data_IF_237040452506
#
_entry.id   IF_237040452506
#
_cell.length_a   1.000
_cell.length_b   1.000
_cell.length_c   1.000
_cell.angle_alpha   90.00
_cell.angle_beta   90.00
_cell.angle_gamma   90.00
#
_symmetry.space_group_name_H-M   'P 1'
#
loop_
_entity.id
_entity.type
_entity.pdbx_description
1 polymer ?
#
# COMPACT_ATOMS: atom_id res chain seq x y z
N UNK A 1 -13.84 3.41 -50.24
CA UNK A 1 -14.36 3.48 -48.66
C UNK A 1 -13.56 3.31 -48.02
N UNK A 2 -12.46 2.19 -48.38
CA UNK A 2 -11.00 1.59 -47.33
C UNK A 2 -10.35 3.04 -46.45
N UNK A 3 -9.99 3.88 -47.18
CA UNK A 3 -9.60 5.09 -46.85
C UNK A 3 -10.06 5.87 -45.54
N UNK A 4 -10.85 6.21 -45.45
CA UNK A 4 -12.41 6.41 -44.04
C UNK A 4 -12.00 5.48 -43.10
N UNK A 5 -12.36 4.09 -43.37
CA UNK A 5 -11.95 2.98 -42.37
C UNK A 5 -10.70 3.04 -41.89
N UNK A 6 -9.53 3.12 -43.10
CA UNK A 6 -8.03 3.19 -42.39
C UNK A 6 -7.68 4.38 -41.03
N UNK A 7 -8.32 5.65 -41.62
CA UNK A 7 -8.39 6.41 -41.09
C UNK A 7 -9.46 6.39 -39.49
N UNK A 8 -10.30 5.74 -39.78
CA UNK A 8 -11.64 5.45 -38.53
C UNK A 8 -10.24 4.70 -37.39
N UNK A 9 -9.74 3.85 -37.93
CA UNK A 9 -8.99 2.45 -37.39
C UNK A 9 -7.81 3.11 -36.50
N UNK A 10 -7.05 4.43 -37.18
CA UNK A 10 -5.84 5.04 -36.77
C UNK A 10 -6.36 5.92 -35.87
N UNK A 11 -7.78 6.71 -35.86
CA UNK A 11 -8.39 6.96 -34.44
C UNK A 11 -8.98 7.13 -33.59
N UNK A 12 -9.42 5.43 -33.29
CA UNK A 12 -9.57 4.64 -32.45
C UNK A 12 -8.45 3.82 -31.69
N UNK A 13 -7.39 3.70 -32.30
CA UNK A 13 -5.91 3.00 -32.35
C UNK A 13 -5.09 4.54 -31.52
N UNK A 14 -5.79 5.37 -31.81
CA UNK A 14 -4.36 6.56 -30.97
C UNK A 14 -5.50 7.17 -29.57
N UNK A 15 -7.00 6.50 -29.95
CA UNK A 15 -7.92 6.94 -28.74
C UNK A 15 -7.47 5.72 -27.63
N UNK A 16 -7.22 4.60 -28.13
CA UNK A 16 -6.82 3.50 -26.56
C UNK A 16 -5.62 3.50 -26.38
N UNK A 17 -4.52 4.13 -26.86
CA UNK A 17 -3.21 4.33 -26.34
C UNK A 17 -3.31 4.61 -25.42
N UNK A 18 -3.74 3.73 -23.83
CA UNK A 18 -3.74 3.86 -22.67
C UNK A 18 -2.17 3.88 -22.11
N UNK A 19 -2.64 5.66 -21.47
CA UNK A 19 -1.03 6.48 -21.39
C UNK A 19 -0.53 5.66 -19.65
N UNK A 20 0.76 5.54 -19.82
CA UNK A 20 1.40 4.98 -18.89
C UNK A 20 1.43 5.29 -17.53
N UNK A 21 1.00 4.86 -16.51
CA UNK A 21 1.33 4.90 -15.36
C UNK A 21 2.45 4.52 -14.10
N UNK A 22 3.70 4.44 -14.75
CA UNK A 22 4.79 4.15 -14.01
C UNK A 22 4.49 3.81 -12.30
N UNK A 23 4.01 5.12 -11.65
CA UNK A 23 3.64 4.79 -10.23
C UNK A 23 2.81 4.05 -9.94
N UNK A 24 1.48 4.55 -10.58
CA UNK A 24 0.21 3.48 -9.97
C UNK A 24 0.56 1.92 -10.81
N UNK A 25 0.99 1.51 -11.67
CA UNK A 25 1.63 -0.31 -12.03
C UNK A 25 2.78 -0.01 -10.32
N UNK A 26 3.16 0.66 -9.99
CA UNK A 26 4.40 0.04 -8.65
C UNK A 26 3.61 -0.38 -6.66
N UNK A 27 2.66 0.96 -7.54
CA UNK A 27 1.48 0.88 -6.38
C UNK A 27 0.40 -0.98 -6.10
N UNK A 28 -0.20 -1.01 -7.71
CA UNK A 28 -1.05 -1.67 -7.90
C UNK A 28 0.12 -3.30 -7.82
N UNK A 29 1.67 -3.46 -8.40
CA UNK A 29 2.01 -4.67 -7.67
C UNK A 29 2.22 -4.96 -6.09
N UNK A 30 2.65 -4.05 -5.77
CA UNK A 30 2.89 -3.83 -4.23
C UNK A 30 1.50 -4.12 -3.76
N UNK A 31 0.28 -3.38 -4.03
CA UNK A 31 -0.99 -4.38 -3.63
C UNK A 31 -1.31 -5.84 -3.58
N UNK A 32 -0.96 -6.30 -4.92
CA UNK A 32 -0.78 -7.56 -5.19
C UNK A 32 -0.28 -8.71 -4.19
N UNK A 33 1.76 -8.19 -3.75
CA UNK A 33 2.06 -8.64 -3.01
C UNK A 33 1.97 -8.42 -1.62
N UNK A 34 1.38 -7.46 -0.95
CA UNK A 34 1.00 -7.58 0.15
C UNK A 34 -0.21 -8.45 0.54
N UNK A 35 -1.60 -8.20 -0.49
CA UNK A 35 -2.59 -9.38 -0.78
C UNK A 35 -2.02 -10.83 -0.33
N UNK A 36 -0.90 -11.41 -0.89
CA UNK A 36 -0.79 -12.09 -1.54
C UNK A 36 0.11 -12.58 0.53
N UNK A 37 0.63 -11.78 0.93
CA UNK A 37 1.39 -12.19 2.18
C UNK A 37 0.34 -11.81 2.68
N UNK A 38 -0.40 -11.24 3.09
CA UNK A 38 -1.73 -11.21 4.03
C UNK A 38 -2.59 -12.95 3.90
N UNK A 39 -2.69 -13.07 2.70
CA UNK A 39 -3.14 -14.54 2.14
C UNK A 39 -2.53 -15.52 3.01
N UNK A 40 -1.52 -16.01 2.45
CA UNK A 40 -0.42 -16.66 2.70
C UNK A 40 -0.30 -17.03 4.49
N UNK A 41 -0.24 -15.20 5.13
CA UNK A 41 -0.06 -15.26 6.80
C UNK A 41 -1.09 -16.14 7.64
N UNK A 42 -2.80 -15.96 6.41
CA UNK A 42 -4.16 -15.83 7.25
C UNK A 42 -3.97 -18.08 7.14
N UNK A 43 -3.43 -18.31 6.00
CA UNK A 43 -3.71 -20.10 5.79
C UNK A 43 -2.47 -20.61 6.66
N UNK A 44 -1.21 -19.99 6.80
CA UNK A 44 -0.47 -20.50 7.88
C UNK A 44 -0.76 -20.26 9.35
N UNK A 45 -1.35 -19.65 9.67
CA UNK A 45 -1.96 -19.67 11.12
C UNK A 45 -3.20 -20.26 11.33
N UNK A 46 -3.67 -20.35 10.46
CA UNK A 46 -4.81 -21.34 10.67
C UNK A 46 -4.50 -22.70 10.75
N UNK A 47 -2.82 -23.32 9.89
CA UNK A 47 -3.09 -24.98 10.06
C UNK A 47 -2.02 -24.98 11.43
N UNK A 48 -0.96 -23.76 11.91
CA UNK A 48 -0.76 -23.81 12.94
C UNK A 48 -1.58 -23.66 14.16
N UNK A 49 -2.61 -23.31 14.35
CA UNK A 49 -3.69 -23.64 15.16
C UNK A 49 -4.20 -24.95 14.98
N UNK A 50 -4.57 -25.56 14.08
CA UNK A 50 -5.28 -26.80 13.82
C UNK A 50 -4.25 -28.05 13.92
N UNK A 51 -2.86 -27.57 14.12
CA UNK A 51 -1.94 -28.54 14.60
C UNK A 51 -1.28 -28.50 15.99
N UNK A 52 -1.21 -27.67 16.25
CA UNK A 52 -0.69 -27.21 17.91
C UNK A 52 -1.48 -26.70 18.83
N UNK A 53 -2.66 -26.72 18.37
CA UNK A 53 -3.79 -25.99 19.45
C UNK A 53 -4.67 -26.43 19.87
N UNK A 54 -4.92 -26.80 21.44
CA UNK A 54 -6.65 -27.57 21.14
C UNK A 54 -7.78 -26.60 21.41
N UNK A 55 -7.34 -25.24 21.22
CA UNK A 55 -8.38 -24.53 21.40
C UNK A 55 -9.13 -24.27 19.71
N UNK A 56 -10.82 -24.24 19.67
CA UNK A 56 -11.19 -24.12 18.20
C UNK A 56 -10.78 -22.61 18.04
N UNK A 57 -11.31 -22.40 16.73
CA UNK A 57 -10.74 -21.16 16.34
C UNK A 57 -12.21 -20.26 16.42
N UNK A 58 -12.94 -20.51 16.74
CA UNK A 58 -14.39 -19.98 17.43
C UNK A 58 -14.12 -19.52 18.62
N UNK A 59 -13.66 -20.32 19.59
CA UNK A 59 -12.91 -20.13 21.41
C UNK A 59 -11.85 -18.74 20.69
N UNK A 60 -10.66 -18.48 20.07
CA UNK A 60 -10.33 -17.77 20.10
C UNK A 60 -10.62 -16.33 19.34
N UNK A 61 -12.14 -16.99 18.34
CA UNK A 61 -12.29 -15.28 17.64
C UNK A 61 -13.31 -14.92 19.29
N UNK A 62 -13.92 -15.50 20.12
CA UNK A 62 -14.65 -15.01 21.25
C UNK A 62 -13.59 -14.53 22.21
N UNK A 63 -12.47 -14.48 22.10
CA UNK A 63 -11.34 -13.56 22.77
C UNK A 63 -10.88 -12.23 22.22
N UNK A 64 -11.40 -11.90 21.07
CA UNK A 64 -11.16 -10.74 19.67
C UNK A 64 -10.88 -9.11 20.93
N UNK A 65 -11.51 -9.25 21.76
CA UNK A 65 -11.68 -7.85 22.70
C UNK A 65 -10.79 -8.02 23.76
N UNK A 66 -10.97 -8.94 24.39
CA UNK A 66 -9.52 -9.37 25.64
C UNK A 66 -7.99 -9.43 25.71
N UNK A 67 -7.35 -9.57 26.61
CA UNK A 67 -5.85 -10.01 26.52
C UNK A 67 -4.77 -9.66 25.41
N UNK A 68 -4.03 -10.92 25.10
CA UNK A 68 -3.80 -10.66 23.90
C UNK A 68 -4.08 -10.61 22.84
N UNK A 69 -5.51 -11.69 22.65
CA UNK A 69 -5.78 -11.52 21.21
C UNK A 69 -6.56 -9.88 20.48
N UNK A 70 -6.69 -9.20 21.21
CA UNK A 70 -6.73 -7.62 20.95
C UNK A 70 -5.85 -7.42 19.60
N UNK A 71 -4.54 -7.37 19.76
CA UNK A 71 -3.65 -7.02 19.02
C UNK A 71 -3.59 -7.91 17.97
N UNK A 72 -3.84 -9.57 17.61
CA UNK A 72 -4.34 -9.60 16.10
C UNK A 72 -5.28 -9.39 16.06
N UNK A 73 -6.30 -8.76 16.55
CA UNK A 73 -7.21 -8.53 15.18
C UNK A 73 -7.21 -7.25 14.97
N UNK A 74 -6.96 -6.42 15.98
CA UNK A 74 -6.27 -5.31 15.88
C UNK A 74 -5.16 -5.18 14.10
N UNK A 75 -4.13 -5.73 14.70
CA UNK A 75 -3.04 -5.84 13.84
C UNK A 75 -3.62 -6.82 12.36
N UNK A 76 -4.50 -7.25 12.29
CA UNK A 76 -5.22 -8.04 11.16
C UNK A 76 -5.68 -7.11 10.59
N UNK A 77 -6.79 -6.34 10.92
CA UNK A 77 -7.89 -5.39 10.22
C UNK A 77 -6.99 -4.24 9.69
N UNK A 78 -5.98 -3.56 10.33
CA UNK A 78 -5.07 -2.78 10.38
C UNK A 78 -3.93 -3.31 8.70
N UNK A 79 -3.71 -4.79 8.46
CA UNK A 79 -2.97 -5.10 7.49
C UNK A 79 -4.15 -4.84 6.35
N UNK A 80 -5.09 -5.77 6.55
CA UNK A 80 -6.36 -5.67 5.13
C UNK A 80 -6.35 -3.77 4.95
N UNK A 81 -6.41 -3.32 5.54
CA UNK A 81 -6.84 -1.94 5.62
C UNK A 81 -5.68 -1.27 5.06
N UNK A 82 -4.11 -1.48 5.16
CA UNK A 82 -3.13 -1.30 4.88
C UNK A 82 -3.33 -1.56 3.11
N UNK A 83 -3.26 -2.79 3.00
CA UNK A 83 -2.82 -3.35 1.30
C UNK A 83 -4.30 -2.38 0.59
N UNK A 84 -5.51 -2.38 0.99
CA UNK A 84 -6.83 -1.63 0.43
C UNK A 84 -6.31 -0.24 0.23
N UNK A 85 -5.50 0.78 1.12
CA UNK A 85 -5.09 1.57 0.94
C UNK A 85 -3.71 1.90 -0.32
N UNK A 86 -2.84 0.62 -0.43
CA UNK A 86 -1.79 0.50 -1.54
C UNK A 86 -2.68 0.53 -2.08
N UNK A 87 -3.78 -0.08 -2.56
CA UNK A 87 -4.66 -0.23 -3.68
C UNK A 87 -5.24 1.43 -4.16
N UNK A 88 -5.79 1.83 -3.40
CA UNK A 88 -6.23 3.07 -3.76
C UNK A 88 -5.56 4.03 -3.88
N UNK A 89 -4.13 3.80 -3.75
CA UNK A 89 -3.02 4.72 -3.88
C UNK A 89 -2.84 4.61 -5.33
N UNK A 90 -2.73 3.19 -5.36
CA UNK A 90 -2.55 3.01 -6.89
C UNK A 90 -3.63 3.71 -8.24
N UNK A 91 -4.58 3.56 -7.82
CA UNK A 91 -5.33 4.42 -8.88
C UNK A 91 -5.29 5.86 -8.67
N UNK A 92 -4.86 6.62 -7.20
CA UNK A 92 -4.50 7.83 -7.00
C UNK A 92 -3.42 8.49 -8.37
N UNK A 93 -2.44 7.51 -7.72
CA UNK A 93 -1.26 7.59 -9.03
C UNK A 93 -1.48 7.58 -10.45
N UNK A 94 -2.72 6.47 -11.08
CA UNK A 94 -3.14 6.69 -12.09
C UNK A 94 -3.99 7.24 -12.31
N UNK A 95 -4.47 7.81 -11.90
CA UNK A 95 -5.25 9.28 -11.93
C UNK A 95 -4.61 10.65 -12.54
N UNK A 96 -3.87 10.61 -11.49
CA UNK A 96 -2.83 12.00 -11.64
C UNK A 96 -1.65 11.67 -13.34
N UNK A 97 -1.14 10.05 -13.26
CA UNK A 97 -0.39 10.48 -14.31
C UNK A 97 -0.80 10.18 -15.64
N UNK A 98 -1.99 9.21 -15.69
CA UNK A 98 -2.58 8.82 -17.25
C UNK A 98 -3.84 9.94 -17.45
N UNK A 99 -4.64 10.96 -16.44
CA UNK A 99 -5.66 10.97 -16.45
C UNK A 99 -5.52 12.80 -17.10
N UNK A 100 -5.02 13.05 -15.99
CA UNK A 100 -4.29 14.35 -15.36
C UNK A 100 -2.86 14.86 -16.67
N UNK A 101 -2.00 14.09 -16.74
CA UNK A 101 -1.32 13.96 -17.55
C UNK A 101 0.12 14.67 -16.48
N UNK A 102 -0.16 14.56 -15.30
CA UNK A 102 0.94 15.33 -13.80
C UNK A 102 1.50 14.28 -13.93
N UNK A 103 2.95 14.30 -14.56
CA UNK A 103 4.00 13.06 -14.19
C UNK A 103 4.75 13.75 -12.52
N UNK A 104 5.02 12.42 -11.92
CA UNK A 104 5.74 12.82 -10.49
C UNK A 104 7.50 12.97 -11.01
N UNK A 105 8.29 13.83 -10.87
CA UNK A 105 9.42 13.83 -11.62
C UNK A 105 10.15 14.53 -10.42
N UNK A 106 11.82 14.36 -10.14
CA UNK A 106 12.30 15.30 -9.56
C UNK A 106 12.25 15.28 -7.85
N UNK A 107 12.53 16.07 -7.09
CA UNK A 107 12.01 15.78 -5.71
C UNK A 107 11.13 15.03 -5.42
N UNK A 108 10.14 14.98 -6.15
CA UNK A 108 8.37 14.51 -5.63
C UNK A 108 8.70 13.02 -5.85
N UNK A 109 9.54 12.40 -6.47
CA UNK A 109 9.46 10.96 -6.97
C UNK A 109 10.38 10.43 -5.84
N UNK A 110 11.01 11.05 -5.29
CA UNK A 110 11.97 10.52 -3.88
C UNK A 110 10.48 10.42 -2.84
N UNK A 111 9.90 11.15 -2.81
CA UNK A 111 8.74 11.61 -2.10
C UNK A 111 7.57 10.10 -1.97
N UNK A 112 7.44 9.84 -3.41
CA UNK A 112 6.96 8.86 -3.16
C UNK A 112 7.78 7.10 -3.36
N UNK A 113 8.70 7.56 -3.37
CA UNK A 113 9.52 6.26 -2.76
C UNK A 113 9.51 5.99 -1.36
N UNK A 114 9.50 7.16 -0.68
CA UNK A 114 9.40 6.86 0.90
C UNK A 114 7.93 6.57 1.24
N UNK A 115 6.74 7.03 0.32
CA UNK A 115 5.68 6.35 0.37
C UNK A 115 5.63 4.50 0.52
N UNK A 116 6.33 4.35 -0.73
CA UNK A 116 6.39 3.32 -1.38
C UNK A 116 6.48 2.31 0.08
N UNK A 117 8.10 2.66 0.24
CA UNK A 117 8.82 1.90 1.31
C UNK A 117 7.91 1.75 2.75
N UNK A 118 7.56 3.11 2.99
CA UNK A 118 6.93 3.60 4.52
C UNK A 118 5.20 2.25 4.18
N UNK A 119 4.96 2.50 3.62
CA UNK A 119 3.82 1.50 3.46
C UNK A 119 3.76 -0.21 3.75
N UNK A 120 4.90 -0.45 2.53
CA UNK A 120 5.19 -2.14 2.29
C UNK A 120 5.90 -2.30 3.22
N UNK A 121 7.11 -1.75 4.27
CA UNK A 121 8.11 -2.46 5.35
C UNK A 121 7.98 -1.47 6.49
N UNK A 122 7.42 -0.49 6.84
CA UNK A 122 6.93 0.26 7.95
C UNK A 122 5.52 -0.65 7.90
N UNK A 123 4.39 -0.18 7.67
CA UNK A 123 3.31 -0.27 7.55
C UNK A 123 2.96 -1.96 7.75
N UNK A 124 3.24 -3.17 6.96
CA UNK A 124 3.20 -4.52 6.81
C UNK A 124 4.95 -5.13 8.20
N UNK A 125 5.41 -4.50 8.49
CA UNK A 125 6.53 -5.00 9.70
C UNK A 125 5.28 -4.82 10.72
N UNK A 126 4.79 -3.35 11.11
CA UNK A 126 4.08 -2.82 12.19
C UNK A 126 2.99 -3.44 12.65
N UNK A 127 1.95 -4.21 11.39
CA UNK A 127 1.02 -5.02 11.34
C UNK A 127 1.00 -6.68 11.22
N UNK A 128 2.16 -7.25 11.10
CA UNK A 128 2.71 -8.20 11.26
C UNK A 128 3.06 -8.76 12.42
N UNK A 129 4.23 -8.07 12.81
CA UNK A 129 4.61 -8.21 14.61
C UNK A 129 2.84 -7.95 15.26
N UNK A 130 2.16 -7.34 15.02
CA UNK A 130 1.03 -7.11 16.09
C UNK A 130 0.34 -8.53 15.69
N UNK A 131 0.10 -8.71 14.41
CA UNK A 131 -0.41 -9.98 14.31
C UNK A 131 0.03 -11.53 15.28
N UNK A 132 1.24 -11.68 14.75
CA UNK A 132 1.97 -12.56 15.48
C UNK A 132 1.72 -12.47 16.98
N UNK A 133 2.64 -11.18 17.50
CA UNK A 133 2.14 -10.79 19.32
C UNK A 133 1.06 -11.47 19.90
N UNK A 134 -0.25 -11.36 18.97
CA UNK A 134 -1.36 -11.49 19.73
C UNK A 134 -1.49 -13.13 19.38
N UNK A 135 -1.40 -13.58 18.34
CA UNK A 135 -1.25 -14.81 18.50
C UNK A 135 -0.69 -15.88 19.59
N UNK A 136 0.58 -15.43 19.38
CA UNK A 136 1.21 -16.15 20.62
C UNK A 136 1.10 -15.85 21.57
N UNK A 137 0.67 -14.31 22.02
CA UNK A 137 0.39 -13.98 23.54
C UNK A 137 -1.06 -15.00 24.13
N UNK A 138 -1.46 -15.12 23.05
CA UNK A 138 -2.68 -15.53 23.18
C UNK A 138 -2.37 -17.33 24.33
N UNK A 139 -1.24 -17.74 23.92
CA UNK A 139 -1.20 -19.63 24.39
C UNK A 139 -0.97 -20.57 23.14
N UNK A 140 -1.53 -20.31 22.63
CA UNK A 140 -1.73 -21.23 21.69
C UNK A 140 -0.50 -21.73 21.13
N UNK A 141 0.86 -21.55 21.20
CA UNK A 141 1.92 -21.96 21.09
C UNK A 141 2.46 -22.21 22.25
N UNK A 142 3.04 -23.04 22.99
CA UNK A 142 3.40 -23.03 24.48
C UNK A 142 4.76 -23.18 24.05
N UNK A 143 5.60 -22.65 23.87
CA UNK A 143 7.20 -22.30 24.09
C UNK A 143 7.80 -22.16 25.08
N UNK A 144 7.06 -21.44 26.70
CA UNK A 144 7.96 -21.13 27.80
C UNK A 144 6.72 -21.82 28.59
N UNK A 145 7.19 -21.45 29.94
CA UNK A 145 5.97 -22.46 30.90
C UNK A 145 5.55 -20.62 31.72
N UNK A 146 4.02 -21.19 31.61
CA UNK A 146 3.35 -20.45 32.11
C UNK A 146 2.65 -18.98 31.27
N UNK A 147 1.53 -19.17 30.76
CA UNK A 147 0.98 -18.52 29.51
C UNK A 147 1.11 -17.13 29.98
N UNK A 148 0.69 -16.46 31.00
CA UNK A 148 0.90 -15.39 31.79
C UNK A 148 2.33 -14.98 31.55
N UNK A 149 3.15 -15.85 31.71
CA UNK A 149 4.54 -14.70 31.16
C UNK A 149 4.73 -14.85 29.86
N UNK A 150 4.06 -15.41 29.13
CA UNK A 150 4.24 -15.59 27.82
C UNK A 150 4.00 -14.44 26.65
N UNK A 151 2.43 -13.94 26.95
CA UNK A 151 1.88 -12.78 26.68
C UNK A 151 2.84 -11.57 26.89
N UNK A 152 3.43 -11.55 28.05
CA UNK A 152 4.24 -9.86 28.83
C UNK A 152 5.49 -10.18 28.39
N UNK A 153 6.07 -11.49 27.94
CA UNK A 153 7.40 -11.35 27.27
C UNK A 153 7.61 -11.24 25.60
N UNK A 154 6.56 -11.66 25.28
CA UNK A 154 6.08 -11.25 23.77
C UNK A 154 5.71 -9.77 23.26
N UNK A 155 4.90 -9.35 24.11
CA UNK A 155 5.21 -7.73 24.01
C UNK A 155 6.12 -6.93 24.20
N UNK A 156 6.75 -7.12 25.51
CA UNK A 156 8.04 -6.40 25.40
C UNK A 156 9.29 -6.55 24.41
N UNK A 157 9.14 -7.22 23.76
CA UNK A 157 10.14 -8.43 23.01
C UNK A 157 9.65 -7.39 21.28
N UNK A 158 8.13 -6.94 21.02
CA UNK A 158 7.85 -6.69 19.95
C UNK A 158 7.55 -5.47 20.28
N UNK A 159 7.79 -4.88 21.28
CA UNK A 159 7.57 -2.85 21.52
C UNK A 159 8.25 -2.07 20.93
N UNK A 160 9.40 -2.31 21.03
CA UNK A 160 10.19 -1.81 20.08
C UNK A 160 10.31 -1.27 18.61
N UNK A 161 10.40 -2.94 18.11
CA UNK A 161 10.49 -3.40 16.51
C UNK A 161 8.95 -2.43 16.39
N UNK A 162 7.89 -2.91 16.78
CA UNK A 162 6.14 -2.12 16.12
C UNK A 162 6.64 -0.48 16.24
N UNK A 163 7.30 0.04 17.15
CA UNK A 163 7.33 1.40 17.54
C UNK A 163 8.33 2.21 16.02
N UNK A 164 9.50 1.42 15.83
CA UNK A 164 10.56 2.24 15.00
C UNK A 164 10.03 1.66 13.44
N UNK A 165 8.96 0.37 13.35
CA UNK A 165 8.26 0.73 12.13
C UNK A 165 7.23 1.05 11.58
N UNK A 166 5.83 1.50 13.12
CA UNK A 166 5.62 2.67 12.57
C UNK A 166 5.73 3.83 12.65
N UNK A 167 6.83 4.06 12.62
CA UNK A 167 7.61 5.47 12.65
C UNK A 167 8.01 5.45 11.05
N UNK A 168 8.64 4.71 10.67
CA UNK A 168 8.69 4.61 8.80
C UNK A 168 7.75 4.68 8.29
N UNK A 169 6.54 4.01 8.74
CA UNK A 169 5.07 3.65 8.31
C UNK A 169 4.62 5.36 8.32
N UNK A 170 4.56 5.99 9.61
CA UNK A 170 4.25 7.48 8.98
C UNK A 170 5.02 8.56 8.27
N UNK A 171 6.53 7.96 8.13
CA UNK A 171 6.99 8.94 7.21
C UNK A 171 6.70 8.92 6.12
N UNK A 172 6.51 7.64 5.81
CA UNK A 172 6.19 7.78 4.20
C UNK A 172 4.86 8.16 3.98
N UNK A 173 3.97 8.12 4.80
CA UNK A 173 2.26 8.41 4.37
C UNK A 173 2.55 9.87 4.18
N UNK A 174 3.04 11.03 5.16
CA UNK A 174 3.30 12.08 5.27
C UNK A 174 4.00 12.72 3.88
N UNK A 175 5.35 11.73 3.38
CA UNK A 175 5.89 11.77 2.30
C UNK A 175 5.04 11.83 0.81
N UNK A 176 4.12 10.96 1.21
CA UNK A 176 3.07 10.71 0.17
C UNK A 176 2.30 11.81 -0.05
N UNK A 177 1.27 11.96 0.70
CA UNK A 177 0.32 13.35 0.71
C UNK A 177 0.69 14.16 0.19
N UNK A 178 2.44 14.46 0.61
CA UNK A 178 3.23 16.27 0.00
C UNK A 178 3.69 15.67 -1.22
N UNK A 179 4.06 14.79 -1.46
CA UNK A 179 4.10 14.51 -3.31
C UNK A 179 3.09 14.32 -4.28
N UNK A 180 1.69 13.92 -3.49
CA UNK A 180 0.48 13.64 -4.79
C UNK A 180 -0.07 14.98 -4.18
N UNK A 181 -0.26 15.89 -3.28
CA UNK A 181 -0.81 17.44 -2.96
C UNK A 181 0.09 18.63 -3.93
N UNK A 182 1.19 18.05 -3.86
CA UNK A 182 2.19 19.11 -4.83
C UNK A 182 2.06 18.87 -5.97
N UNK A 183 1.73 17.54 -6.57
CA UNK A 183 1.32 17.05 -7.78
C UNK A 183 0.85 17.30 -8.47
N UNK A 184 -0.63 17.42 -7.85
CA UNK A 184 -1.95 17.42 -7.94
C UNK A 184 -2.00 19.40 -8.39
N UNK A 185 -1.43 20.17 -7.05
CA UNK A 185 -2.00 21.82 -7.09
C UNK A 185 -0.22 22.17 -8.20
N UNK A 186 0.54 21.42 -8.53
CA UNK A 186 1.25 21.99 -8.86
C UNK A 186 0.56 21.87 -10.97
N UNK A 187 0.32 22.60 -11.67
CA UNK A 187 -0.67 22.60 -12.82
C UNK A 187 0.35 22.46 -13.81
N UNK A 188 0.32 22.12 -15.08
CA UNK A 188 1.14 22.35 -16.23
C UNK A 188 2.28 23.88 -16.47
N UNK A 189 3.44 23.86 -16.53
CA UNK A 189 4.19 24.63 -16.61
C UNK A 189 4.04 25.09 -17.65
N UNK A 190 2.99 26.31 -18.28
CA UNK A 190 2.91 26.45 -19.92
C UNK A 190 4.76 26.59 -19.97
N UNK A 191 4.75 25.49 -20.75
CA UNK A 191 6.29 26.41 -21.56
C UNK A 191 5.89 27.32 -22.43
N UNK A 192 6.46 28.32 -22.23
CA UNK A 192 6.08 29.74 -23.20
C UNK A 192 6.04 29.23 -25.02
N UNK A 193 4.90 29.50 -25.06
CA UNK A 193 4.75 29.22 -26.45
C UNK A 193 5.59 30.14 -27.33
N UNK A 194 6.63 29.49 -28.01
CA UNK A 194 7.84 30.29 -28.39
C UNK A 194 7.14 31.09 -29.42
N UNK A 195 7.96 32.63 -28.80
CA UNK A 195 6.75 33.65 -29.81
C UNK A 195 7.46 33.55 -31.19
N UNK A 196 7.63 32.36 -31.92
CA UNK A 196 8.20 32.33 -33.13
C UNK A 196 6.94 31.50 -33.92
N UNK A 197 5.97 31.30 -33.36
CA UNK A 197 5.02 30.70 -34.10
C UNK A 197 3.45 31.46 -34.17
N UNK A 198 3.82 32.67 -33.51
CA UNK A 198 2.51 33.69 -33.69
C UNK A 198 3.11 34.34 -35.06
N UNK A 199 4.33 34.72 -35.28
CA UNK A 199 4.59 35.54 -36.65
C UNK A 199 4.61 35.40 -37.77
N UNK A 200 3.95 33.79 -38.05
CA UNK A 200 3.93 32.94 -39.07
C UNK A 200 2.55 33.28 -39.56
N UNK A 201 1.44 33.75 -39.02
CA UNK A 201 0.54 33.52 -39.72
C UNK A 201 -0.26 34.95 -39.45
N UNK A 202 0.63 36.17 -38.65
CA UNK A 202 0.77 37.56 -39.85
C UNK A 202 1.33 38.03 -40.59
N UNK A 203 1.50 37.48 -41.33
CA UNK A 203 2.22 37.67 -42.84
C UNK A 203 1.06 36.89 -43.73
N UNK A 204 -0.11 37.25 -43.70
CA UNK A 204 -1.23 37.03 -44.88
C UNK A 204 -2.02 37.90 -45.15
#
# INVERSE_FOLDING_TARGET
MEKKESERKKFLEVSDKKRPSPWGNRFVLSAIIQGAIITGLTVSLIIMQAVFSDTSLIEFLSLSLDGPAKWFFFGYFMYITLVVSIAITAIFYNHLESNLNKKVRGKKNQLVWMQLIGMNVGGAITTILLIVAGFVGTGFVSFAEGEQNQAAYITELVKLPVAISAMVFAIGMISGGIAYATTYLGGPKINKISSNELTKYDRL
#
